data_IF_815058028583
#
_entry.id   IF_815058028583
#
_cell.length_a   1.000
_cell.length_b   1.000
_cell.length_c   1.000
_cell.angle_alpha   90.00
_cell.angle_beta   90.00
_cell.angle_gamma   90.00
#
_symmetry.space_group_name_H-M   'P 1'
#
loop_
_entity.id
_entity.type
_entity.pdbx_description
1 polymer ?
#
# COMPACT_ATOMS: atom_id res chain seq x y z
N UNK A 1 -16.26 -3.87 -5.15
CA UNK A 1 -17.36 -3.15 -5.74
C UNK A 1 -17.71 -3.52 -7.13
N UNK A 2 -16.86 -3.65 -8.15
CA UNK A 2 -17.66 -3.73 -9.46
C UNK A 2 -18.35 -5.15 -9.67
N UNK A 3 -18.00 -6.09 -8.58
CA UNK A 3 -18.89 -7.70 -9.08
C UNK A 3 -20.54 -7.00 -8.16
N UNK A 4 -20.54 -5.68 -7.55
CA UNK A 4 -21.98 -5.54 -7.34
C UNK A 4 -22.85 -5.07 -8.50
N UNK A 5 -21.74 -4.14 -9.13
CA UNK A 5 -22.45 -3.41 -10.51
C UNK A 5 -22.87 -4.81 -11.51
N UNK A 6 -22.57 -5.75 -11.66
CA UNK A 6 -22.93 -6.79 -12.30
C UNK A 6 -23.84 -7.26 -11.81
N UNK A 7 -24.09 -7.97 -10.29
CA UNK A 7 -25.45 -8.19 -10.24
C UNK A 7 -26.71 -7.57 -10.41
N UNK A 8 -26.37 -6.40 -9.93
CA UNK A 8 -27.58 -5.25 -10.35
C UNK A 8 -27.80 -5.11 -11.63
N UNK A 9 -26.75 -5.29 -12.70
CA UNK A 9 -27.29 -5.53 -14.11
C UNK A 9 -28.03 -6.90 -15.12
N UNK A 10 -27.58 -7.97 -14.18
CA UNK A 10 -27.57 -8.92 -14.14
C UNK A 10 -29.43 -9.17 -13.73
N UNK A 11 -29.64 -8.53 -12.46
CA UNK A 11 -30.94 -8.30 -12.10
C UNK A 11 -32.20 -7.70 -12.98
N UNK A 12 -31.56 -6.25 -13.20
CA UNK A 12 -32.27 -6.02 -14.75
C UNK A 12 -32.34 -6.18 -15.95
N UNK A 13 -31.63 -7.08 -16.42
CA UNK A 13 -31.51 -7.77 -17.97
C UNK A 13 -32.77 -9.24 -17.44
N UNK A 14 -32.60 -9.64 -16.37
CA UNK A 14 -33.42 -10.75 -16.13
C UNK A 14 -34.97 -10.52 -16.13
N UNK A 15 -35.17 -8.91 -15.25
CA UNK A 15 -36.67 -8.27 -15.04
C UNK A 15 -37.08 -8.27 -16.55
N UNK A 16 -36.11 -7.63 -17.14
CA UNK A 16 -37.01 -7.16 -18.39
C UNK A 16 -36.70 -8.15 -20.02
N UNK A 17 -36.77 -9.63 -19.77
CA UNK A 17 -36.22 -10.56 -20.69
C UNK A 17 -37.27 -10.13 -21.72
N UNK A 18 -38.63 -9.80 -21.76
CA UNK A 18 -39.42 -9.72 -22.62
C UNK A 18 -39.19 -9.03 -24.08
N UNK A 19 -38.38 -7.63 -23.83
CA UNK A 19 -38.13 -6.73 -24.64
C UNK A 19 -36.67 -6.83 -24.92
N UNK A 20 -36.17 -7.32 -25.82
CA UNK A 20 -34.82 -7.22 -26.42
C UNK A 20 -34.37 -6.32 -26.52
N UNK A 21 -34.90 -5.07 -26.32
CA UNK A 21 -34.52 -3.67 -26.69
C UNK A 21 -33.75 -3.04 -25.51
N UNK A 22 -34.37 -3.63 -24.42
CA UNK A 22 -33.40 -3.34 -23.03
C UNK A 22 -32.30 -4.15 -22.40
N UNK A 23 -32.34 -5.22 -22.96
CA UNK A 23 -31.05 -5.66 -23.09
C UNK A 23 -29.71 -5.56 -22.98
N UNK A 24 -29.53 -4.70 -24.13
CA UNK A 24 -28.39 -4.15 -24.16
C UNK A 24 -28.02 -3.14 -23.42
N UNK A 25 -28.62 -1.78 -23.34
CA UNK A 25 -28.44 -0.97 -21.78
C UNK A 25 -28.10 -1.68 -20.77
N UNK A 26 -28.73 -2.58 -20.14
CA UNK A 26 -28.89 -3.28 -18.83
C UNK A 26 -27.17 -3.98 -18.72
N UNK A 27 -26.99 -4.73 -19.40
CA UNK A 27 -25.50 -4.93 -20.16
C UNK A 27 -24.39 -4.58 -20.28
N UNK A 28 -24.51 -3.33 -20.57
CA UNK A 28 -23.45 -2.05 -20.82
C UNK A 28 -23.21 -1.46 -19.43
N UNK A 29 -24.26 -1.30 -18.71
CA UNK A 29 -23.90 -0.86 -16.86
C UNK A 29 -22.93 -2.02 -16.24
N UNK A 30 -23.51 -2.90 -16.39
CA UNK A 30 -23.00 -4.66 -15.70
C UNK A 30 -21.56 -4.08 -16.08
N UNK A 31 -21.08 -4.42 -17.33
CA UNK A 31 -19.58 -4.26 -18.04
C UNK A 31 -18.98 -2.77 -17.93
N UNK A 32 -19.10 -1.54 -17.89
CA UNK A 32 -18.93 -0.41 -17.39
C UNK A 32 -18.52 -0.13 -16.00
N UNK A 33 -19.35 -0.76 -15.19
CA UNK A 33 -19.32 -0.25 -13.35
C UNK A 33 -18.33 -1.66 -12.93
N UNK A 34 -18.14 -2.66 -14.20
CA UNK A 34 -16.52 -3.77 -13.88
C UNK A 34 -15.42 -3.04 -14.50
N UNK A 35 -15.33 -2.56 -15.48
CA UNK A 35 -14.32 -2.11 -16.07
C UNK A 35 -13.69 -0.65 -15.25
N UNK A 36 -14.86 0.22 -14.73
CA UNK A 36 -14.17 1.33 -14.03
C UNK A 36 -13.76 0.83 -12.34
N UNK A 37 -14.31 -0.32 -11.59
CA UNK A 37 -14.00 -0.82 -10.92
C UNK A 37 -12.68 -1.64 -10.53
N UNK A 38 -12.48 -2.03 -11.73
CA UNK A 38 -11.15 -2.85 -12.18
C UNK A 38 -10.04 -1.83 -12.50
N UNK A 39 -10.40 -0.76 -13.66
CA UNK A 39 -9.18 0.71 -13.38
C UNK A 39 -9.28 0.99 -12.05
N UNK A 40 -10.08 1.87 -10.88
CA UNK A 40 -9.93 2.42 -10.22
C UNK A 40 -9.09 1.51 -9.11
N UNK A 41 -9.33 0.34 -8.96
CA UNK A 41 -9.22 -0.52 -8.15
C UNK A 41 -7.03 -0.85 -8.14
N UNK A 42 -6.86 -1.25 -9.89
CA UNK A 42 -5.40 -1.85 -10.51
C UNK A 42 -4.54 -0.13 -10.42
N UNK A 43 -5.15 0.87 -10.84
CA UNK A 43 -4.67 2.00 -11.57
C UNK A 43 -4.52 2.95 -10.16
N UNK A 44 -5.01 2.80 -8.98
CA UNK A 44 -5.02 4.04 -8.04
C UNK A 44 -5.12 3.44 -6.29
N UNK A 45 -5.82 2.44 -6.20
CA UNK A 45 -5.94 1.64 -4.73
C UNK A 45 -4.67 0.93 -4.89
N UNK A 46 -4.66 0.11 -5.45
CA UNK A 46 -2.94 -0.81 -5.56
C UNK A 46 -1.61 -0.23 -5.23
N UNK A 47 -1.52 1.00 -6.03
CA UNK A 47 0.04 1.67 -6.32
C UNK A 47 -0.29 2.75 -4.58
N UNK A 48 -1.25 2.61 -4.53
CA UNK A 48 -1.51 4.03 -3.17
C UNK A 48 -1.18 2.95 -1.75
N UNK A 49 -2.21 1.75 -1.98
CA UNK A 49 -1.56 0.94 -0.39
C UNK A 49 0.03 0.52 -0.64
N UNK A 50 0.41 0.21 -1.84
CA UNK A 50 1.88 -0.10 -1.05
C UNK A 50 2.78 0.99 -1.54
N UNK A 51 2.97 2.53 -1.73
CA UNK A 51 3.14 3.59 -1.22
C UNK A 51 3.49 3.61 0.40
N UNK A 52 2.05 3.74 0.76
CA UNK A 52 1.10 4.04 2.10
C UNK A 52 2.18 2.88 2.81
N UNK A 53 1.82 1.23 2.46
CA UNK A 53 3.19 0.37 3.30
C UNK A 53 4.53 0.24 3.33
N UNK A 54 5.22 0.85 2.00
CA UNK A 54 6.23 1.30 2.20
C UNK A 54 6.62 2.44 3.47
N UNK A 55 6.15 3.35 3.15
CA UNK A 55 6.07 4.36 4.40
C UNK A 55 6.07 3.80 5.95
N UNK A 56 4.91 3.09 6.06
CA UNK A 56 4.70 2.36 7.02
C UNK A 56 6.00 1.77 7.54
N UNK A 57 6.52 0.63 6.83
CA UNK A 57 7.82 -0.07 7.24
C UNK A 57 8.76 0.63 7.19
N UNK A 58 9.13 1.95 7.06
CA UNK A 58 10.31 2.68 6.87
C UNK A 58 9.82 3.70 8.13
N UNK A 59 8.62 3.80 8.50
CA UNK A 59 8.38 4.77 9.90
C UNK A 59 8.57 3.46 11.06
N UNK A 60 8.18 2.20 11.23
CA UNK A 60 8.48 1.05 11.64
C UNK A 60 9.64 1.28 11.94
N UNK A 61 10.79 0.95 11.28
CA UNK A 61 11.96 0.70 11.37
C UNK A 61 12.81 2.20 12.30
N UNK A 62 12.57 3.71 11.82
CA UNK A 62 12.86 4.28 12.50
C UNK A 62 12.75 4.12 14.16
N UNK A 63 11.20 3.89 14.48
CA UNK A 63 10.56 3.65 15.66
C UNK A 63 11.40 2.59 16.09
N UNK A 64 11.72 1.42 15.75
CA UNK A 64 12.02 0.45 16.57
C UNK A 64 13.76 0.81 16.51
N UNK A 65 14.34 1.53 15.47
CA UNK A 65 15.86 2.18 16.08
C UNK A 65 15.84 2.82 17.23
N UNK A 66 14.81 3.98 17.65
CA UNK A 66 14.72 5.05 18.88
C UNK A 66 14.65 4.10 19.44
N UNK A 67 13.55 3.21 20.23
CA UNK A 67 13.39 1.95 20.78
C UNK A 67 15.12 1.45 21.56
N UNK A 68 15.58 0.74 20.35
CA UNK A 68 17.12 0.51 20.98
C UNK A 68 17.65 1.18 20.97
N UNK A 69 17.87 2.86 20.89
CA UNK A 69 18.55 3.25 21.26
C UNK A 69 18.56 3.47 22.89
N UNK A 70 17.14 3.71 22.82
CA UNK A 70 16.79 4.46 24.65
C UNK A 70 17.23 3.25 25.45
N UNK A 71 17.18 1.94 24.82
CA UNK A 71 17.29 0.81 25.50
C UNK A 71 18.84 0.62 25.97
N UNK A 72 19.77 0.66 24.97
CA UNK A 72 21.10 1.50 25.06
C UNK A 72 21.78 1.92 25.97
N UNK A 73 21.19 3.12 25.79
CA UNK A 73 21.34 4.12 27.11
C UNK A 73 21.07 3.70 28.33
N UNK A 74 19.88 3.27 28.72
CA UNK A 74 18.94 3.06 30.19
C UNK A 74 20.27 1.86 30.26
N UNK A 75 21.02 1.05 29.31
CA UNK A 75 21.39 -0.24 29.99
C UNK A 75 23.08 0.47 30.26
N UNK A 76 23.47 1.81 29.96
CA UNK A 76 24.71 2.43 30.19
C UNK A 76 26.00 1.34 29.51
N UNK A 77 25.02 1.27 28.12
CA UNK A 77 26.17 1.07 26.86
C UNK A 77 27.32 2.24 26.54
N UNK A 78 28.39 1.70 26.24
CA UNK A 78 29.44 3.08 25.98
C UNK A 78 29.16 3.44 24.41
N UNK A 79 28.83 5.20 24.58
CA UNK A 79 28.21 5.98 23.23
C UNK A 79 28.39 4.85 21.94
N UNK A 80 29.79 4.84 21.84
CA UNK A 80 30.60 4.13 20.68
C UNK A 80 29.92 2.54 19.73
N UNK A 81 29.35 2.01 21.38
CA UNK A 81 28.72 0.82 20.84
C UNK A 81 27.53 0.59 19.92
N UNK A 82 26.70 1.84 20.60
CA UNK A 82 25.25 2.13 20.60
C UNK A 82 25.20 2.65 18.88
N UNK A 83 26.46 3.28 18.69
CA UNK A 83 26.55 4.12 17.34
C UNK A 83 26.72 3.53 16.28
N UNK A 84 27.76 2.49 16.78
CA UNK A 84 27.48 1.25 16.07
C UNK A 84 26.80 0.27 15.70
N UNK A 85 26.05 -0.21 16.23
CA UNK A 85 25.09 -0.93 16.61
C UNK A 85 24.00 0.13 15.46
N UNK A 86 23.25 1.64 16.15
CA UNK A 86 22.43 1.71 15.24
C UNK A 86 23.04 2.34 13.45
N UNK A 87 24.07 2.35 13.49
CA UNK A 87 24.89 2.25 11.63
C UNK A 87 24.09 1.14 11.08
N UNK A 88 24.65 -0.24 11.84
CA UNK A 88 24.29 -1.30 10.90
C UNK A 88 22.17 -1.52 10.65
N UNK A 89 21.57 -0.47 11.49
CA UNK A 89 20.19 0.16 11.13
C UNK A 89 19.98 0.71 9.55
N UNK A 90 21.25 1.45 9.19
CA UNK A 90 21.17 2.52 8.19
C UNK A 90 21.48 1.89 6.81
N UNK A 91 20.73 2.06 5.77
CA UNK A 91 21.42 1.44 4.07
C UNK A 91 22.92 1.74 4.23
N UNK A 92 23.59 1.05 3.35
CA UNK A 92 24.93 1.05 3.09
C UNK A 92 25.31 2.21 2.40
N UNK A 93 24.25 2.56 1.08
CA UNK A 93 24.51 3.95 0.67
C UNK A 93 24.23 5.56 1.68
N UNK A 94 24.30 5.04 2.81
CA UNK A 94 23.82 6.17 3.69
C UNK A 94 24.88 6.46 4.86
N UNK A 95 25.85 4.67 5.01
CA UNK A 95 26.89 4.26 5.86
C UNK A 95 28.09 5.29 5.45
N UNK A 96 28.47 5.45 4.20
CA UNK A 96 29.80 5.86 3.80
C UNK A 96 29.58 7.54 3.60
N UNK A 97 28.78 8.34 3.59
CA UNK A 97 28.53 9.89 4.18
C UNK A 97 29.59 10.28 5.01
N UNK A 98 29.60 9.12 5.93
CA UNK A 98 30.76 9.96 7.08
C UNK A 98 32.02 9.27 6.83
N UNK A 99 32.18 8.62 6.42
CA UNK A 99 33.75 7.78 6.50
C UNK A 99 34.73 8.65 5.45
N UNK A 100 34.08 9.42 4.96
CA UNK A 100 35.12 10.35 4.11
C UNK A 100 35.33 12.07 4.54
N UNK A 101 35.22 12.41 5.97
CA UNK A 101 35.41 13.13 6.42
C UNK A 101 36.28 12.91 8.01
N UNK A 102 37.58 11.73 7.55
CA UNK A 102 38.29 11.84 8.65
C UNK A 102 39.82 11.86 8.02
#
# INVERSE_FOLDING_TARGET
>A
MGMIGTLIGLVAMLANMNEPKTIGPSMAIALLTTLYGAMLATMLAIPLADKLGLRSVEEGRIKALIIDALLAIQGGQNPRVIESTLKTYLPESQRELEGAEG
#
